data_IF_231751410618
#
_entry.id   IF_231751410618
#
_cell.length_a   1.000
_cell.length_b   1.000
_cell.length_c   1.000
_cell.angle_alpha   90.00
_cell.angle_beta   90.00
_cell.angle_gamma   90.00
#
_symmetry.space_group_name_H-M   'P 1'
#
loop_
_entity.id
_entity.type
_entity.pdbx_description
1 polymer ?
#
# COMPACT_ATOMS: atom_id res chain seq x y z
N UNK A 1 27.97 11.08 2.66
CA UNK A 1 28.70 12.64 2.49
C UNK A 1 30.39 12.19 3.50
N UNK A 2 31.23 13.13 3.08
CA UNK A 2 32.20 13.47 3.28
C UNK A 2 32.38 15.21 4.21
N UNK A 3 32.83 14.67 5.61
CA UNK A 3 32.58 15.70 6.53
C UNK A 3 34.53 16.40 6.32
N UNK A 4 35.08 17.89 6.28
CA UNK A 4 36.28 18.04 6.28
C UNK A 4 36.49 18.92 7.15
N UNK A 5 37.44 19.79 7.68
CA UNK A 5 37.55 20.77 8.20
C UNK A 5 36.66 21.79 7.91
N UNK A 6 36.31 22.17 6.71
CA UNK A 6 35.38 23.49 6.02
C UNK A 6 34.22 22.99 6.19
N UNK A 7 33.43 21.41 6.80
CA UNK A 7 32.49 20.96 7.14
C UNK A 7 31.90 19.96 5.66
N UNK A 8 30.51 20.26 5.22
CA UNK A 8 30.46 19.10 3.97
C UNK A 8 28.96 20.48 3.48
N UNK A 9 29.06 19.88 2.19
CA UNK A 9 28.38 21.04 1.27
C UNK A 9 26.95 20.54 1.54
N UNK A 10 26.01 19.44 1.49
CA UNK A 10 24.80 18.97 1.16
C UNK A 10 24.58 17.66 1.85
N UNK A 11 23.89 17.36 2.36
CA UNK A 11 23.56 15.48 2.30
C UNK A 11 22.86 15.50 1.51
N UNK A 12 23.46 14.18 1.14
CA UNK A 12 23.19 13.50 -0.07
C UNK A 12 21.92 12.04 0.31
N UNK A 13 20.63 12.16 0.30
CA UNK A 13 19.67 10.88 0.20
C UNK A 13 19.26 10.47 -1.56
N UNK A 14 20.34 9.14 -1.87
CA UNK A 14 20.03 8.67 -3.07
C UNK A 14 18.83 7.63 -2.83
N UNK A 15 17.87 7.35 -2.19
CA UNK A 15 17.27 6.05 -1.46
C UNK A 15 16.11 6.01 -2.29
N UNK A 16 15.50 7.33 -2.98
CA UNK A 16 14.51 7.24 -3.95
C UNK A 16 14.59 7.24 -5.60
N UNK A 17 16.12 6.40 -5.85
CA UNK A 17 16.21 5.87 -7.08
C UNK A 17 15.47 4.33 -7.13
N UNK A 18 15.25 3.97 -8.85
CA UNK A 18 14.80 2.94 -8.50
C UNK A 18 15.62 1.26 -8.36
N UNK A 19 14.64 0.43 -7.41
CA UNK A 19 15.54 -0.55 -6.35
C UNK A 19 15.50 0.04 -5.09
N UNK A 20 15.71 1.09 -4.92
CA UNK A 20 15.90 1.95 -3.09
C UNK A 20 18.11 1.80 -2.53
N UNK A 21 17.85 1.12 -1.82
CA UNK A 21 19.39 1.42 -1.31
C UNK A 21 20.25 0.32 -2.03
N UNK A 22 19.11 -1.07 -2.16
CA UNK A 22 19.61 -2.39 -2.52
C UNK A 22 19.74 -2.04 -4.34
N UNK A 23 19.75 -0.98 -5.19
CA UNK A 23 19.51 -0.79 -6.05
C UNK A 23 20.87 -0.33 -6.78
N UNK A 24 21.31 -0.33 -8.09
CA UNK A 24 22.47 0.32 -8.55
C UNK A 24 22.61 1.70 -8.82
N UNK A 25 23.35 2.85 -8.05
CA UNK A 25 23.53 3.89 -7.93
C UNK A 25 23.32 4.82 -9.36
N UNK A 26 23.27 4.28 -10.40
CA UNK A 26 22.67 4.90 -11.58
C UNK A 26 22.89 4.00 -12.39
N UNK A 27 21.26 4.49 -13.14
CA UNK A 27 21.01 3.79 -14.18
C UNK A 27 21.09 3.97 -15.63
N UNK A 28 20.99 3.16 -16.69
CA UNK A 28 21.23 4.16 -18.25
C UNK A 28 19.62 4.25 -17.85
N UNK A 29 19.39 5.23 -19.17
CA UNK A 29 18.12 5.36 -19.37
C UNK A 29 17.02 4.53 -19.98
N UNK A 30 17.36 3.24 -21.25
CA UNK A 30 16.91 1.65 -21.11
C UNK A 30 16.53 1.12 -19.67
N UNK A 31 17.12 1.02 -18.48
CA UNK A 31 16.81 0.33 -17.19
C UNK A 31 15.98 1.33 -16.70
N UNK A 32 15.79 2.27 -16.64
CA UNK A 32 15.10 3.19 -16.09
C UNK A 32 13.72 3.31 -16.65
N UNK A 33 13.87 3.23 -18.27
CA UNK A 33 12.50 3.41 -18.95
C UNK A 33 11.71 1.83 -18.39
N UNK A 34 12.51 0.79 -18.44
CA UNK A 34 12.09 -0.54 -18.26
C UNK A 34 10.89 -0.23 -16.86
N UNK A 35 12.54 -0.15 -15.54
CA UNK A 35 11.77 0.14 -14.47
C UNK A 35 10.57 0.48 -14.21
N UNK A 36 10.06 1.86 -14.58
CA UNK A 36 9.09 2.49 -14.68
C UNK A 36 8.02 1.90 -15.23
N UNK A 37 8.33 1.27 -16.62
CA UNK A 37 7.09 0.43 -17.39
C UNK A 37 6.34 -0.30 -16.49
N UNK A 38 7.50 -1.27 -16.15
CA UNK A 38 6.97 -2.60 -15.41
C UNK A 38 6.72 -2.89 -13.99
N UNK A 39 7.34 -1.89 -13.16
CA UNK A 39 7.42 -2.07 -12.21
C UNK A 39 6.72 -0.66 -11.17
N UNK A 40 7.24 0.47 -11.73
CA UNK A 40 6.81 1.75 -11.25
C UNK A 40 5.40 1.75 -10.40
N UNK A 41 5.39 2.08 -9.39
CA UNK A 41 4.69 2.37 -8.47
C UNK A 41 3.65 3.42 -8.16
N UNK A 42 2.30 3.73 -7.74
CA UNK A 42 1.90 5.31 -7.95
C UNK A 42 2.27 5.79 -6.53
N UNK A 43 3.13 5.55 -5.26
CA UNK A 43 3.95 6.68 -4.54
C UNK A 43 5.33 7.13 -5.33
N UNK A 44 5.48 6.02 -6.51
CA UNK A 44 6.83 6.43 -6.96
C UNK A 44 6.57 7.79 -8.22
N UNK A 45 5.06 7.59 -8.93
CA UNK A 45 4.43 8.45 -9.41
C UNK A 45 4.33 9.80 -8.55
N UNK A 46 3.88 9.84 -7.42
CA UNK A 46 3.82 11.06 -6.75
C UNK A 46 5.32 11.59 -6.41
N UNK A 47 6.16 10.94 -5.81
CA UNK A 47 7.85 11.29 -5.82
C UNK A 47 7.91 12.09 -7.15
N UNK A 48 7.89 11.58 -8.55
CA UNK A 48 8.15 12.10 -9.47
C UNK A 48 8.05 13.36 -10.40
N UNK A 49 6.41 13.80 -9.37
CA UNK A 49 6.04 15.12 -9.60
C UNK A 49 7.03 16.13 -9.64
N UNK A 50 7.60 15.82 -8.32
CA UNK A 50 8.86 17.26 -8.35
C UNK A 50 10.34 16.55 -8.66
N UNK A 51 10.77 15.38 -9.34
CA UNK A 51 11.60 15.21 -10.02
C UNK A 51 12.03 16.37 -11.24
N UNK A 52 13.26 16.79 -10.95
CA UNK A 52 14.14 18.18 -12.15
C UNK A 52 15.33 17.40 -12.60
N UNK A 53 15.26 18.08 -13.90
CA UNK A 53 17.24 17.83 -14.16
C UNK A 53 17.91 18.92 -13.24
N UNK A 54 18.90 18.58 -12.88
CA UNK A 54 20.29 19.75 -12.09
C UNK A 54 20.77 20.87 -13.21
N UNK A 55 20.99 21.70 -13.53
CA UNK A 55 22.12 22.25 -14.39
C UNK A 55 21.55 22.43 -15.63
N UNK A 56 22.08 22.19 -16.98
CA UNK A 56 21.49 22.50 -18.19
C UNK A 56 20.23 21.79 -18.56
N UNK A 57 19.16 22.61 -18.68
CA UNK A 57 17.77 21.08 -18.91
C UNK A 57 17.47 21.48 -20.42
N UNK A 58 18.54 22.02 -20.97
CA UNK A 58 18.25 22.06 -22.52
C UNK A 58 18.83 20.50 -23.24
N UNK A 59 18.93 20.04 -24.70
CA UNK A 59 19.49 19.16 -24.96
C UNK A 59 19.09 17.85 -25.23
N UNK A 60 19.46 16.70 -26.22
CA UNK A 60 18.36 15.54 -26.55
C UNK A 60 18.18 15.00 -25.36
N UNK A 61 19.41 14.45 -24.82
CA UNK A 61 19.48 13.34 -23.42
C UNK A 61 18.28 13.96 -22.72
N UNK A 62 18.67 15.49 -22.03
CA UNK A 62 17.36 16.20 -21.36
C UNK A 62 15.99 16.03 -21.67
N UNK A 63 15.78 15.96 -22.65
CA UNK A 63 14.32 15.91 -23.42
C UNK A 63 13.93 14.82 -23.38
N UNK A 64 14.74 13.46 -23.69
CA UNK A 64 14.66 11.77 -23.51
C UNK A 64 13.95 11.43 -22.74
N UNK A 65 14.80 11.95 -21.27
CA UNK A 65 14.45 11.54 -20.14
C UNK A 65 12.84 12.80 -19.58
N UNK A 66 13.07 13.53 -20.38
CA UNK A 66 11.66 13.87 -19.77
C UNK A 66 10.42 13.11 -20.61
N UNK A 67 11.03 12.98 -21.96
CA UNK A 67 9.69 12.47 -22.41
C UNK A 67 9.37 10.82 -22.12
N UNK A 68 10.07 10.20 -21.35
CA UNK A 68 10.15 9.43 -20.76
C UNK A 68 9.56 8.91 -19.35
N UNK A 69 9.67 9.85 -18.66
CA UNK A 69 8.84 10.16 -17.07
C UNK A 69 8.13 10.84 -17.27
N UNK A 70 7.32 11.68 -18.52
CA UNK A 70 5.93 12.40 -18.28
C UNK A 70 4.97 11.32 -18.45
N UNK A 71 4.94 10.60 -19.27
CA UNK A 71 3.45 9.22 -19.45
C UNK A 71 3.60 8.61 -18.24
N UNK A 72 4.51 8.61 -17.63
CA UNK A 72 4.66 7.61 -16.19
C UNK A 72 4.27 8.15 -15.15
N UNK A 73 4.32 9.77 -14.96
CA UNK A 73 3.70 10.33 -14.01
C UNK A 73 2.15 11.10 -14.20
N UNK A 74 2.38 11.67 -15.40
CA UNK A 74 0.86 12.41 -15.99
C UNK A 74 0.09 11.50 -16.77
N UNK A 75 -0.88 10.21 -16.20
CA UNK A 75 -1.52 9.45 -16.98
C UNK A 75 -2.88 10.19 -17.60
N UNK A 76 -3.11 9.86 -19.03
CA UNK A 76 -4.02 10.28 -19.37
C UNK A 76 -5.46 10.21 -19.40
N UNK A 77 -5.54 8.66 -18.76
CA UNK A 77 -6.37 7.88 -18.28
C UNK A 77 -6.30 7.27 -17.11
N UNK A 78 -7.44 8.07 -16.23
CA UNK A 78 -7.92 7.70 -14.67
C UNK A 78 -8.67 6.72 -14.51
N UNK A 79 -8.69 5.55 -13.96
CA UNK A 79 -9.61 4.63 -13.59
C UNK A 79 -9.84 4.40 -12.22
N UNK A 80 -10.81 3.78 -11.31
CA UNK A 80 -11.35 3.79 -10.00
C UNK A 80 -9.77 2.99 -9.11
N UNK A 81 -9.11 2.09 -9.76
CA UNK A 81 -7.65 2.01 -9.09
C UNK A 81 -6.78 2.70 -8.76
N UNK A 82 -6.55 3.96 -9.48
CA UNK A 82 -5.78 4.86 -9.13
C UNK A 82 -6.23 6.04 -8.17
N UNK A 83 -7.58 6.01 -8.20
CA UNK A 83 -8.39 6.78 -7.02
C UNK A 83 -8.20 5.64 -5.61
N UNK A 84 -8.13 4.52 -5.46
CA UNK A 84 -8.33 3.96 -4.46
C UNK A 84 -6.70 3.95 -4.01
N UNK A 85 -5.92 3.89 -4.97
CA UNK A 85 -4.23 3.87 -4.25
C UNK A 85 -4.01 5.35 -3.97
N UNK A 86 -4.41 6.46 -4.57
CA UNK A 86 -4.40 8.09 -3.57
C UNK A 86 -4.95 8.07 -2.26
N UNK A 87 -5.95 7.26 -2.40
CA UNK A 87 -6.68 6.90 -0.88
C UNK A 87 -5.82 6.44 0.42
N UNK A 88 -5.50 4.98 -0.17
CA UNK A 88 -4.52 3.84 0.80
C UNK A 88 -3.34 5.50 0.80
N UNK A 89 -2.74 5.77 0.04
CA UNK A 89 -1.85 7.40 0.32
C UNK A 89 -2.04 8.14 1.65
N UNK A 90 -3.47 8.68 1.34
CA UNK A 90 -4.31 9.47 1.91
C UNK A 90 -3.87 8.85 3.50
N UNK A 91 -4.52 7.45 3.46
CA UNK A 91 -4.77 6.86 4.68
C UNK A 91 -3.38 6.57 5.33
N UNK A 92 -2.48 6.21 4.66
CA UNK A 92 -0.88 6.05 5.60
C UNK A 92 -0.42 7.18 6.21
N UNK A 93 -0.97 9.00 5.07
CA UNK A 93 -0.35 9.66 5.89
C UNK A 93 -1.02 10.09 7.30
N UNK A 94 -2.38 10.16 7.40
CA UNK A 94 -3.48 9.96 8.27
C UNK A 94 -2.75 8.96 9.33
N UNK A 95 -2.74 8.16 9.26
CA UNK A 95 -2.17 6.87 10.28
C UNK A 95 -0.55 7.54 10.82
N UNK A 96 -0.02 7.87 10.08
CA UNK A 96 1.46 7.76 10.69
C UNK A 96 1.76 9.18 11.26
N UNK A 97 0.59 10.72 11.16
CA UNK A 97 0.25 11.62 12.34
C UNK A 97 -0.36 11.34 13.43
N UNK A 98 -1.09 9.86 13.53
CA UNK A 98 -1.90 9.05 14.73
C UNK A 98 -0.90 8.35 15.52
N UNK A 99 -0.26 7.39 15.03
CA UNK A 99 0.75 6.52 15.56
C UNK A 99 2.18 7.30 16.63
N UNK A 100 2.43 8.26 15.47
CA UNK A 100 3.48 9.28 16.46
C UNK A 100 3.07 10.00 17.26
N UNK A 101 2.14 10.46 17.36
CA UNK A 101 1.24 11.47 18.35
C UNK A 101 2.16 12.80 17.87
N UNK A 102 2.10 13.25 16.57
CA UNK A 102 3.14 14.16 16.12
C UNK A 102 2.43 15.59 16.59
N UNK A 103 2.35 16.13 17.87
CA UNK A 103 1.67 17.43 17.97
C UNK A 103 2.21 18.72 17.64
N UNK A 104 3.78 19.07 17.69
CA UNK A 104 4.22 20.24 17.92
C UNK A 104 5.54 19.91 16.03
N UNK A 105 4.89 18.83 15.17
CA UNK A 105 6.38 19.12 14.22
C UNK A 105 4.87 19.16 12.85
N UNK A 106 5.85 20.39 12.54
CA UNK A 106 4.82 21.13 11.46
C UNK A 106 5.00 21.25 9.93
N UNK A 107 5.61 19.70 9.68
CA UNK A 107 6.24 19.12 8.71
C UNK A 107 4.56 17.81 8.50
N UNK A 108 5.01 17.12 9.51
CA UNK A 108 4.34 15.60 9.50
C UNK A 108 3.28 15.39 10.67
N UNK A 109 2.82 16.75 11.59
CA UNK A 109 1.52 16.81 12.01
C UNK A 109 0.70 16.92 11.22
N UNK A 110 -0.69 16.87 11.55
CA UNK A 110 -2.07 16.96 11.15
C UNK A 110 -1.99 18.40 10.36
N UNK A 111 -2.75 18.80 9.17
CA UNK A 111 -2.66 19.99 8.76
C UNK A 111 -1.26 20.39 8.38
N UNK A 112 -0.11 19.94 8.19
CA UNK A 112 1.21 20.52 7.83
C UNK A 112 1.49 20.29 6.91
N UNK A 113 3.23 20.75 6.42
CA UNK A 113 3.17 21.27 5.04
C UNK A 113 3.38 19.75 4.30
N UNK A 114 3.57 18.60 4.69
CA UNK A 114 3.04 17.08 3.86
C UNK A 114 1.71 17.08 3.71
N UNK A 115 0.20 17.43 4.27
CA UNK A 115 -0.82 17.50 3.81
C UNK A 115 -1.09 18.47 2.69
N UNK A 116 -0.17 19.56 2.75
CA UNK A 116 -0.53 20.59 1.67
C UNK A 116 -0.24 20.01 0.26
N UNK A 117 1.65 19.31 0.57
CA UNK A 117 1.97 18.87 -0.73
C UNK A 117 1.13 17.73 -1.36
N UNK A 118 0.53 17.07 -0.47
CA UNK A 118 0.08 15.64 -0.51
C UNK A 118 -1.26 16.42 -1.48
N UNK A 119 -1.81 17.47 -0.80
CA UNK A 119 -3.14 17.71 -1.44
C UNK A 119 -3.17 18.47 -3.14
N UNK A 120 -2.18 19.11 -3.08
CA UNK A 120 -1.60 19.71 -4.35
C UNK A 120 -1.35 18.94 -5.53
N UNK A 121 -0.12 17.51 -4.86
CA UNK A 121 -0.01 16.52 -5.91
C UNK A 121 -0.80 15.48 -6.45
N UNK A 122 -1.94 15.36 -5.62
CA UNK A 122 -3.59 14.08 -5.70
C UNK A 122 -3.84 15.23 -7.16
N UNK A 123 -4.03 16.54 -6.89
CA UNK A 123 -5.05 16.92 -8.64
C UNK A 123 -4.15 17.08 -9.53
N UNK A 124 -2.23 17.18 -9.29
CA UNK A 124 -1.58 16.85 -10.59
C UNK A 124 -1.33 15.23 -10.74
N UNK A 125 -1.89 14.30 -10.06
CA UNK A 125 -1.41 13.42 -10.51
C UNK A 125 -3.30 12.60 -11.49
N UNK A 126 -4.01 13.10 -11.01
CA UNK A 126 -5.65 12.87 -11.29
C UNK A 126 -5.74 13.58 -12.74
N UNK A 127 -5.73 14.74 -12.10
CA UNK A 127 -5.62 15.90 -13.86
C UNK A 127 -4.34 16.53 -14.81
N UNK A 128 -3.47 15.69 -14.29
CA UNK A 128 -2.02 16.63 -15.23
C UNK A 128 -2.01 15.90 -16.38
N UNK A 129 -2.59 14.72 -16.49
CA UNK A 129 -2.42 13.96 -18.03
C UNK A 129 -3.09 14.62 -18.86
N UNK A 130 -4.07 15.02 -18.66
CA UNK A 130 -5.47 16.26 -19.18
C UNK A 130 -4.98 17.67 -19.41
N UNK A 131 -4.68 17.86 -18.36
CA UNK A 131 -4.37 19.59 -18.00
C UNK A 131 -2.66 19.92 -17.58
N UNK A 132 -1.90 20.08 -19.02
CA UNK A 132 -0.50 20.74 -18.93
C UNK A 132 0.06 21.45 -17.89
N UNK A 133 -1.15 22.23 -17.87
CA UNK A 133 -0.87 23.58 -16.68
C UNK A 133 -0.81 23.48 -15.11
N UNK A 134 -1.05 21.89 -14.83
CA UNK A 134 -1.05 21.06 -13.76
C UNK A 134 0.60 19.99 -13.31
N UNK A 135 1.31 20.41 -14.45
CA UNK A 135 2.43 19.37 -14.46
C UNK A 135 3.61 20.21 -13.90
N UNK A 136 3.56 21.47 -13.12
CA UNK A 136 4.57 22.37 -12.83
C UNK A 136 4.95 21.30 -11.82
N UNK A 137 6.59 21.47 -11.48
CA UNK A 137 7.32 20.83 -10.13
C UNK A 137 7.17 21.56 -8.77
N UNK A 138 6.42 23.16 -8.62
CA UNK A 138 6.60 24.21 -7.64
C UNK A 138 5.09 24.53 -7.33
N UNK A 139 4.93 24.35 -6.06
CA UNK A 139 3.57 24.15 -5.26
C UNK A 139 2.76 25.12 -5.38
N UNK A 140 3.27 26.30 -5.18
CA UNK A 140 2.81 27.72 -5.59
C UNK A 140 1.87 28.13 -6.62
N UNK A 141 2.56 27.79 -7.75
CA UNK A 141 2.17 27.46 -9.17
C UNK A 141 1.12 26.89 -9.48
N UNK A 142 1.40 25.90 -9.42
CA UNK A 142 -0.03 24.81 -9.47
C UNK A 142 -0.86 24.81 -8.42
N UNK A 143 -0.71 25.36 -7.04
CA UNK A 143 -2.20 26.00 -6.17
C UNK A 143 -2.99 27.05 -7.09
N UNK A 144 -2.16 28.11 -7.81
CA UNK A 144 -3.17 28.97 -8.72
C UNK A 144 -3.30 28.36 -9.81
N UNK A 145 -2.89 27.42 -10.40
CA UNK A 145 -3.89 26.63 -11.80
C UNK A 145 -4.88 25.82 -10.96
N UNK A 146 -4.55 25.33 -10.09
CA UNK A 146 -5.74 24.11 -9.32
C UNK A 146 -7.17 25.63 -8.99
N UNK A 147 -6.61 26.59 -8.68
CA UNK A 147 -8.11 27.58 -8.37
C UNK A 147 -8.48 28.22 -10.02
N UNK A 148 -7.87 28.18 -10.30
CA UNK A 148 -7.99 28.71 -12.09
C UNK A 148 -9.05 27.62 -12.80
N UNK A 149 -9.15 26.61 -12.27
CA UNK A 149 -9.28 25.36 -12.94
C UNK A 149 -10.75 25.25 -12.22
N UNK A 150 -10.92 25.76 -11.11
CA UNK A 150 -11.89 25.46 -10.18
C UNK A 150 -11.92 24.00 -9.70
N UNK A 151 -10.73 23.55 -9.43
CA UNK A 151 -10.69 21.94 -8.79
C UNK A 151 -10.62 22.15 -7.12
N UNK A 152 -10.44 23.26 -6.52
CA UNK A 152 -10.28 23.96 -5.01
C UNK A 152 -11.69 25.10 -5.29
N UNK A 153 -12.29 25.65 -3.96
CA UNK A 153 -13.16 26.44 -3.84
C UNK A 153 -11.42 28.17 -4.08
N UNK A 154 -11.91 29.19 -4.43
CA UNK A 154 -11.13 30.53 -4.64
C UNK A 154 -10.24 30.13 -3.04
N UNK A 155 -11.52 29.73 -2.25
CA UNK A 155 -11.52 30.46 -0.50
C UNK A 155 -10.17 29.28 -0.11
N UNK A 156 -10.29 28.11 -0.74
CA UNK A 156 -9.74 27.14 0.33
C UNK A 156 -8.12 26.96 -0.38
N UNK A 157 -8.13 27.59 -2.04
CA UNK A 157 -7.06 27.29 -2.51
C UNK A 157 -6.05 28.81 -2.15
N UNK A 158 -6.07 29.29 -1.43
CA UNK A 158 -5.90 31.03 -0.69
C UNK A 158 -5.40 30.32 0.51
N UNK A 159 -6.30 29.44 1.15
CA UNK A 159 -6.06 29.10 2.84
C UNK A 159 -5.42 28.57 2.25
N UNK A 160 -4.92 28.05 1.87
CA UNK A 160 -3.71 26.43 1.63
C UNK A 160 -2.55 27.62 1.20
N UNK A 161 -2.39 28.34 0.83
CA UNK A 161 -1.71 29.19 -0.19
C UNK A 161 -0.46 29.99 0.92
N UNK A 162 -1.58 30.42 1.85
CA UNK A 162 -1.14 31.10 3.13
C UNK A 162 -0.70 30.31 4.15
N UNK A 163 -1.18 29.16 4.31
CA UNK A 163 -1.27 28.02 5.01
C UNK A 163 0.48 27.62 5.24
N UNK A 164 0.69 27.23 3.50
CA UNK A 164 1.70 26.96 2.93
C UNK A 164 3.46 27.90 3.36
N UNK A 165 2.96 29.14 2.77
CA UNK A 165 3.87 30.20 3.08
C UNK A 165 3.94 30.77 4.32
N UNK A 166 3.59 30.06 5.68
CA UNK A 166 3.48 30.51 6.82
C UNK A 166 4.06 29.62 7.54
N UNK A 167 4.04 27.71 7.17
CA UNK A 167 4.49 26.67 7.55
C UNK A 167 6.25 26.76 7.15
N UNK A 168 6.38 27.21 5.96
CA UNK A 168 7.63 27.50 5.01
C UNK A 168 8.62 28.48 5.97
N UNK A 169 7.79 29.27 5.81
CA UNK A 169 8.30 30.68 6.76
C UNK A 169 9.02 30.29 8.33
N UNK A 170 7.99 29.42 8.81
CA UNK A 170 8.43 29.03 10.23
C UNK A 170 9.21 27.87 10.03
N UNK A 171 9.38 27.20 9.37
CA UNK A 171 10.13 25.84 9.29
C UNK A 171 11.48 26.50 8.58
N UNK A 172 11.75 27.32 8.08
CA UNK A 172 12.73 27.55 7.47
C UNK A 172 13.54 28.39 8.34
N UNK A 173 12.82 29.43 9.01
CA UNK A 173 13.73 30.09 10.61
C UNK A 173 13.76 29.24 11.42
N UNK A 174 13.42 28.53 11.92
CA UNK A 174 13.69 27.31 13.00
C UNK A 174 14.65 26.41 12.44
N UNK A 175 14.97 26.17 11.34
CA UNK A 175 16.27 25.65 10.90
C UNK A 175 17.34 26.40 10.61
N UNK A 176 16.93 27.78 10.67
CA UNK A 176 18.47 28.34 10.31
C UNK A 176 18.55 28.93 11.81
N UNK A 177 18.52 29.17 12.52
CA UNK A 177 18.73 29.34 14.06
C UNK A 177 20.39 28.48 14.73
N UNK A 178 20.16 27.33 14.61
CA UNK A 178 21.37 26.07 14.37
C UNK A 178 21.68 25.48 13.00
N UNK A 179 21.58 25.70 11.96
CA UNK A 179 21.67 25.07 11.34
C UNK A 179 21.34 23.52 10.95
N UNK A 180 20.17 23.09 11.34
CA UNK A 180 19.93 21.88 11.45
C UNK A 180 17.96 21.17 10.93
N UNK A 181 18.26 20.20 10.35
CA UNK A 181 17.39 19.49 9.71
C UNK A 181 16.21 19.39 10.62
N UNK A 182 15.67 20.38 11.74
CA UNK A 182 14.54 20.04 12.69
C UNK A 182 12.81 20.68 12.11
N UNK A 183 11.97 19.74 12.29
CA UNK A 183 10.54 19.59 12.23
C UNK A 183 9.74 20.27 13.46
N UNK A 184 10.38 20.22 14.29
CA UNK A 184 9.52 20.38 15.45
C UNK A 184 10.10 21.47 16.46
N UNK A 185 8.64 22.06 16.85
CA UNK A 185 8.53 23.28 17.19
C UNK A 185 9.41 23.12 18.40
N UNK A 186 10.10 24.32 18.95
CA UNK A 186 11.20 24.56 20.50
C UNK A 186 10.36 24.22 21.82
N UNK A 187 10.99 23.47 22.38
CA UNK A 187 10.28 23.58 23.85
C UNK A 187 10.98 24.38 24.82
N UNK A 188 12.17 25.22 24.37
CA UNK A 188 12.80 25.98 25.14
C UNK A 188 12.40 27.81 24.94
N UNK A 189 12.66 28.80 25.76
CA UNK A 189 11.76 29.89 25.91
C UNK A 189 12.49 30.40 24.79
N UNK A 190 13.60 30.76 24.55
CA UNK A 190 14.67 31.39 23.77
C UNK A 190 14.51 31.64 22.31
N UNK A 191 14.20 30.18 21.78
CA UNK A 191 13.74 29.94 20.60
C UNK A 191 12.15 29.71 20.57
N UNK A 192 11.31 29.78 21.35
CA UNK A 192 10.21 30.37 21.16
C UNK A 192 10.19 31.82 21.37
N UNK A 193 10.57 32.24 21.92
CA UNK A 193 10.95 34.21 21.56
C UNK A 193 11.67 34.66 20.48
N UNK A 194 12.43 33.66 19.71
CA UNK A 194 13.37 34.23 18.45
C UNK A 194 12.06 34.17 17.56
N UNK A 195 11.60 32.72 17.63
CA UNK A 195 10.65 32.31 16.38
C UNK A 195 9.46 33.40 16.29
N UNK A 196 9.17 33.95 17.39
CA UNK A 196 7.85 34.76 17.47
C UNK A 196 7.69 35.88 17.17
N UNK A 197 9.09 36.45 17.46
CA UNK A 197 9.69 37.88 17.07
C UNK A 197 9.97 37.61 15.51
N UNK A 198 10.79 36.63 14.55
CA UNK A 198 10.71 36.58 13.29
C UNK A 198 10.20 35.95 12.62
N UNK A 199 8.40 35.31 12.82
CA UNK A 199 7.31 35.58 12.70
C UNK A 199 6.37 36.71 12.05
N UNK A 200 7.11 38.11 12.98
CA UNK A 200 6.21 39.19 13.25
C UNK A 200 5.31 39.21 14.05
N UNK A 201 5.48 38.42 15.18
CA UNK A 201 3.96 37.97 16.26
C UNK A 201 4.42 38.99 17.36
N UNK A 202 3.71 38.93 18.38
CA UNK A 202 4.21 39.88 19.60
C UNK A 202 4.83 38.89 20.66
N UNK A 203 4.16 37.58 20.66
CA UNK A 203 4.74 36.10 21.75
C UNK A 203 4.50 35.43 21.09
N UNK A 204 5.03 33.71 21.71
CA UNK A 204 4.76 32.96 21.14
C UNK A 204 3.00 32.12 21.28
N UNK A 205 2.26 32.54 22.51
CA UNK A 205 0.93 32.09 22.18
C UNK A 205 -0.16 32.91 21.20
N UNK A 206 0.39 33.73 20.46
CA UNK A 206 -0.05 34.38 19.50
C UNK A 206 0.97 33.93 18.06
N UNK A 207 1.27 33.40 18.09
CA UNK A 207 2.47 32.81 17.07
C UNK A 207 1.87 31.25 17.03
N UNK A 208 1.86 30.45 18.25
CA UNK A 208 0.95 29.41 17.90
C UNK A 208 -0.30 28.98 17.70
N UNK A 209 -1.32 30.22 18.06
CA UNK A 209 -2.70 30.02 17.70
C UNK A 209 -2.99 30.35 15.86
N UNK A 210 -1.82 31.49 15.54
CA UNK A 210 -1.71 31.05 13.95
C UNK A 210 -1.30 30.07 13.42
N UNK A 211 -0.45 29.85 14.18
CA UNK A 211 -0.13 28.10 13.52
C UNK A 211 -1.05 27.20 13.32
N UNK A 212 -2.44 27.04 14.50
CA UNK A 212 -3.23 26.60 14.80
C UNK A 212 -4.22 26.60 13.63
N UNK A 213 -4.47 27.32 13.67
CA UNK A 213 -5.52 27.96 12.88
C UNK A 213 -5.62 27.73 11.29
N UNK A 214 -3.88 27.78 10.77
CA UNK A 214 -3.73 27.46 9.68
C UNK A 214 -3.83 26.08 9.23
N UNK A 215 -3.16 25.34 10.00
CA UNK A 215 -3.57 23.51 10.15
C UNK A 215 -4.79 22.90 10.40
N UNK A 216 -5.54 23.60 11.03
CA UNK A 216 -6.57 23.34 10.97
C UNK A 216 -7.62 23.56 9.92
N UNK A 217 -6.99 24.80 8.69
CA UNK A 217 -7.81 24.70 7.37
C UNK A 217 -7.06 23.96 6.28
N UNK A 218 -5.75 23.63 6.76
CA UNK A 218 -5.26 22.50 5.80
C UNK A 218 -5.66 21.15 6.21
N UNK A 219 -6.33 20.80 7.33
CA UNK A 219 -6.79 19.66 7.58
C UNK A 219 -7.77 19.09 7.09
N UNK A 220 -8.84 20.49 7.26
CA UNK A 220 -10.50 20.41 6.77
C UNK A 220 -10.37 20.16 5.05
N UNK A 221 -9.18 20.63 4.45
CA UNK A 221 -8.95 20.29 2.81
C UNK A 221 -8.65 18.96 2.82
N UNK A 222 -7.62 18.61 3.41
CA UNK A 222 -7.40 17.20 3.31
C UNK A 222 -8.46 16.33 3.41
N UNK A 223 -9.24 16.57 4.70
CA UNK A 223 -9.97 15.37 4.85
C UNK A 223 -11.34 15.30 3.65
N UNK A 224 -11.79 16.71 3.29
CA UNK A 224 -12.31 16.38 2.00
C UNK A 224 -11.92 15.86 1.01
N UNK A 225 -10.51 15.79 0.26
CA UNK A 225 -9.69 15.47 -0.51
C UNK A 225 -10.12 14.32 -0.65
N UNK A 226 -10.43 13.57 -2.22
CA UNK A 226 -11.02 12.32 -2.50
C UNK A 226 -11.63 11.91 -1.75
N UNK A 227 -13.04 12.35 -1.55
CA UNK A 227 -13.93 11.66 -0.81
C UNK A 227 -13.99 10.42 0.20
N UNK A 228 -14.23 9.92 1.46
CA UNK A 228 -13.75 8.71 2.08
C UNK A 228 -15.21 8.33 1.79
N UNK A 229 -15.34 7.15 1.46
CA UNK A 229 -17.06 6.52 1.51
C UNK A 229 -17.57 6.71 2.50
N UNK A 230 -18.21 7.28 3.19
CA UNK A 230 -19.23 8.07 3.93
C UNK A 230 -20.23 6.50 4.52
N UNK A 231 -20.31 5.13 3.60
CA UNK A 231 -20.96 4.54 4.31
C UNK A 231 -20.17 2.90 4.47
N UNK A 232 -19.19 3.27 5.27
CA UNK A 232 -18.59 2.06 6.23
C UNK A 232 -18.37 2.33 7.58
N UNK A 233 -19.28 2.25 8.31
CA UNK A 233 -19.61 2.21 9.77
C UNK A 233 -18.96 0.96 10.30
N UNK A 234 -18.11 1.02 11.88
CA UNK A 234 -17.22 -0.21 12.20
C UNK A 234 -17.17 -1.87 12.18
N UNK A 235 -17.37 -1.79 10.88
CA UNK A 235 -16.70 -2.92 9.74
C UNK A 235 -14.55 -2.38 9.49
N UNK A 236 -14.69 -1.13 9.15
CA UNK A 236 -13.30 -0.16 9.36
C UNK A 236 -12.41 -0.43 10.35
N UNK A 237 -13.35 -0.58 11.85
CA UNK A 237 -12.25 -0.59 12.96
C UNK A 237 -11.37 -1.73 12.91
N UNK A 238 -12.23 -2.73 12.45
CA UNK A 238 -11.63 -4.27 12.90
C UNK A 238 -10.69 -4.33 11.71
N UNK A 239 -11.26 -3.77 10.16
CA UNK A 239 -10.47 -3.88 8.99
C UNK A 239 -8.91 -3.21 8.84
N UNK A 240 -9.02 -1.51 9.73
CA UNK A 240 -8.08 -1.17 10.18
C UNK A 240 -6.84 -1.85 10.72
N UNK A 241 -7.08 -2.53 11.76
CA UNK A 241 -6.44 -2.86 12.83
C UNK A 241 -5.54 -4.49 11.86
N UNK A 242 -6.43 -4.63 11.47
CA UNK A 242 -5.70 -6.14 10.24
C UNK A 242 -5.15 -5.87 8.87
N UNK A 243 -5.41 -4.37 8.13
CA UNK A 243 -4.88 -3.67 7.78
C UNK A 243 -3.13 -3.43 8.22
N UNK A 244 -3.41 -3.19 9.55
CA UNK A 244 -2.09 -2.84 9.88
C UNK A 244 -0.76 -3.91 10.39
N UNK A 245 -1.84 -4.60 10.45
CA UNK A 245 -1.20 -6.14 10.84
C UNK A 245 -0.40 -6.48 9.28
N UNK A 246 -0.98 -6.13 8.59
CA UNK A 246 -0.37 -6.76 7.01
C UNK A 246 0.67 -5.58 6.70
N UNK A 247 0.41 -4.34 6.67
CA UNK A 247 1.36 -3.53 6.35
C UNK A 247 2.91 -2.79 6.97
N UNK A 248 2.66 -3.36 8.73
CA UNK A 248 3.63 -3.49 9.37
C UNK A 248 4.01 -4.46 9.79
N UNK A 249 3.86 -5.87 8.76
CA UNK A 249 4.76 -7.13 9.29
C UNK A 249 5.93 -7.00 9.62
N UNK A 250 6.72 -5.94 8.99
CA UNK A 250 8.24 -6.34 9.18
C UNK A 250 8.95 -5.75 10.37
N UNK A 251 7.70 -4.71 11.17
CA UNK A 251 8.36 -4.61 12.33
C UNK A 251 7.77 -5.29 13.49
N UNK A 252 7.12 -6.56 13.45
CA UNK A 252 7.02 -7.90 14.47
C UNK A 252 6.42 -7.00 15.69
N UNK A 253 5.69 -6.05 16.09
CA UNK A 253 5.17 -5.36 16.98
C UNK A 253 4.06 -6.08 17.72
N UNK A 254 4.81 -6.74 18.93
CA UNK A 254 4.17 -7.56 19.74
C UNK A 254 2.91 -7.00 20.59
N UNK A 255 2.56 -5.70 20.55
CA UNK A 255 1.78 -5.03 20.91
C UNK A 255 0.66 -4.92 20.59
N UNK A 256 0.04 -5.69 19.21
CA UNK A 256 -0.97 -5.15 18.01
C UNK A 256 -2.02 -5.98 18.98
N UNK A 257 -3.90 -5.28 19.30
CA UNK A 257 -4.38 -5.49 20.20
C UNK A 257 -5.41 -6.56 19.74
N UNK A 258 -5.17 -7.05 18.17
CA UNK A 258 -5.66 -8.18 17.51
C UNK A 258 -4.91 -9.49 18.07
N UNK A 259 -3.85 -9.79 18.30
CA UNK A 259 -3.51 -10.99 18.82
C UNK A 259 -3.24 -10.82 20.40
N UNK A 260 -3.89 -10.36 20.96
CA UNK A 260 -3.95 -10.55 22.60
C UNK A 260 -4.50 -11.67 23.34
N UNK A 261 -5.28 -12.19 22.60
CA UNK A 261 -5.67 -13.58 23.13
C UNK A 261 -5.38 -14.76 23.11
N UNK A 262 -4.32 -14.78 21.95
CA UNK A 262 -3.11 -15.90 22.48
C UNK A 262 -2.67 -15.88 22.69
N UNK A 263 -1.53 -17.10 23.40
CA UNK A 263 -0.16 -16.99 24.29
C UNK A 263 0.84 -16.11 23.60
N UNK A 264 2.21 -16.26 24.67
CA UNK A 264 2.68 -14.81 24.06
C UNK A 264 3.71 -16.14 23.11
N UNK A 265 3.67 -17.17 23.22
CA UNK A 265 4.22 -18.58 22.35
C UNK A 265 3.98 -18.12 20.47
N UNK A 266 2.52 -18.50 20.97
CA UNK A 266 1.89 -18.72 19.42
C UNK A 266 1.90 -16.61 18.37
N UNK A 267 1.71 -16.16 19.22
CA UNK A 267 1.45 -14.43 19.07
C UNK A 267 3.15 -14.20 18.50
N UNK A 268 3.97 -14.60 19.13
CA UNK A 268 5.40 -14.47 18.47
C UNK A 268 5.43 -15.16 16.87
N UNK A 269 4.79 -16.73 17.21
CA UNK A 269 4.96 -17.87 15.81
C UNK A 269 3.85 -17.28 14.82
N UNK A 270 2.98 -16.38 15.51
CA UNK A 270 2.10 -15.70 14.33
C UNK A 270 3.02 -14.69 13.42
N UNK A 271 3.59 -13.36 14.35
CA UNK A 271 4.05 -12.59 13.59
C UNK A 271 5.12 -12.98 12.91
N UNK A 272 6.28 -14.21 13.18
CA UNK A 272 7.17 -14.84 12.13
C UNK A 272 6.76 -15.08 11.14
N UNK A 273 5.37 -16.18 11.13
CA UNK A 273 4.61 -16.17 9.72
C UNK A 273 4.31 -15.33 9.07
N UNK A 274 3.60 -14.09 9.31
CA UNK A 274 3.60 -12.96 8.71
C UNK A 274 4.42 -12.30 7.72
N UNK A 275 5.80 -11.89 8.79
CA UNK A 275 6.91 -11.47 8.17
C UNK A 275 7.41 -12.11 7.45
N UNK A 276 7.92 -13.75 7.64
CA UNK A 276 8.29 -14.54 6.52
C UNK A 276 7.89 -14.56 5.45
N UNK A 277 6.17 -14.65 5.53
CA UNK A 277 5.47 -14.91 3.94
C UNK A 277 5.75 -13.00 3.41
N UNK A 278 5.65 -11.91 4.01
CA UNK A 278 6.13 -11.03 2.91
C UNK A 278 7.32 -10.78 2.53
N UNK A 279 7.99 -11.16 3.26
CA UNK A 279 9.70 -11.23 2.82
C UNK A 279 9.63 -12.08 1.73
N UNK A 280 9.27 -13.61 1.67
CA UNK A 280 8.61 -14.43 0.36
C UNK A 280 8.24 -13.48 -0.69
N UNK A 281 7.24 -12.61 -0.58
CA UNK A 281 6.99 -11.78 -1.72
C UNK A 281 7.53 -10.83 -2.08
N UNK A 282 8.66 -10.63 -1.08
CA UNK A 282 9.70 -9.58 -2.02
C UNK A 282 10.95 -10.45 -2.96
N UNK A 283 10.96 -11.11 -2.64
CA UNK A 283 12.01 -12.30 -3.08
C UNK A 283 11.14 -13.18 -4.91
N UNK A 284 10.07 -13.09 -4.64
CA UNK A 284 9.46 -13.73 -5.80
C UNK A 284 8.93 -12.40 -6.70
N UNK A 285 9.26 -12.74 -8.04
CA UNK A 285 8.84 -11.91 -8.88
C UNK A 285 7.19 -11.86 -9.40
N UNK A 286 6.36 -11.23 -8.11
CA UNK A 286 4.86 -11.00 -8.70
C UNK A 286 4.40 -9.58 -9.14
N UNK A 287 3.79 -9.55 -9.88
CA UNK A 287 3.75 -8.91 -10.68
C UNK A 287 2.83 -8.00 -9.82
N UNK A 288 2.60 -6.19 -10.50
CA UNK A 288 1.60 -5.13 -9.86
C UNK A 288 0.43 -5.78 -9.22
N UNK A 289 -0.52 -6.33 -10.30
CA UNK A 289 -1.81 -7.16 -10.26
C UNK A 289 -1.66 -8.25 -8.98
N UNK A 290 -0.76 -9.17 -9.10
CA UNK A 290 -0.74 -9.80 -7.58
C UNK A 290 -0.51 -9.41 -6.50
N UNK A 291 0.58 -8.59 -6.62
CA UNK A 291 0.49 -7.73 -5.21
C UNK A 291 -0.92 -6.50 -4.91
N UNK A 292 -1.47 -5.95 -5.34
CA UNK A 292 -2.46 -5.51 -5.29
C UNK A 292 -3.77 -6.39 -4.93
N UNK A 293 -4.22 -7.29 -5.45
CA UNK A 293 -4.77 -8.17 -4.59
C UNK A 293 -4.48 -8.89 -3.44
N UNK A 294 -3.33 -9.11 -3.21
CA UNK A 294 -2.71 -9.78 -1.84
C UNK A 294 -3.04 -8.63 -0.86
N UNK A 295 -2.37 -7.43 -1.06
CA UNK A 295 -2.83 -6.46 -0.26
C UNK A 295 -4.44 -6.49 -0.10
N UNK A 296 -5.36 -6.60 -0.60
CA UNK A 296 -6.39 -6.70 -0.84
C UNK A 296 -7.07 -7.99 0.38
N UNK A 297 -6.46 -8.90 -0.14
CA UNK A 297 -6.94 -10.54 0.63
C UNK A 297 -6.50 -10.66 1.47
N UNK A 298 -4.92 -10.44 2.17
CA UNK A 298 -4.12 -10.69 3.46
C UNK A 298 -5.05 -9.95 4.84
N UNK A 299 -5.11 -8.98 4.62
CA UNK A 299 -6.29 -8.41 5.97
C UNK A 299 -7.27 -9.47 6.44
N UNK A 300 -8.23 -9.73 4.98
CA UNK A 300 -9.21 -10.28 5.47
C UNK A 300 -9.44 -12.17 6.05
N UNK A 301 -7.82 -12.23 5.02
CA UNK A 301 -7.66 -13.74 5.76
C UNK A 301 -6.88 -13.54 6.83
N UNK A 302 -6.32 -12.54 7.57
CA UNK A 302 -5.77 -12.76 8.48
C UNK A 302 -6.72 -12.51 10.05
N UNK A 303 -7.93 -11.44 9.70
CA UNK A 303 -8.66 -11.73 10.24
C UNK A 303 -8.90 -12.74 10.69
N UNK A 304 -9.99 -13.29 9.75
CA UNK A 304 -10.18 -15.15 10.33
C UNK A 304 -9.69 -15.88 10.63
N UNK A 305 -8.53 -15.91 10.20
CA UNK A 305 -7.64 -16.99 10.42
C UNK A 305 -7.00 -16.77 12.27
N UNK A 306 -6.46 -15.46 12.27
CA UNK A 306 -5.85 -14.83 13.58
C UNK A 306 -6.51 -14.36 14.77
N UNK A 307 -7.73 -14.74 14.37
CA UNK A 307 -9.03 -14.29 15.35
C UNK A 307 -8.95 -15.84 16.33
N UNK A 308 -8.50 -16.97 15.50
CA UNK A 308 -8.99 -18.51 15.80
C UNK A 308 -8.03 -18.96 17.20
N UNK A 309 -8.53 -19.53 17.87
CA UNK A 309 -7.35 -20.19 18.79
C UNK A 309 -6.42 -20.74 18.20
N UNK A 310 -6.56 -21.66 17.46
CA UNK A 310 -5.64 -22.53 16.66
C UNK A 310 -4.56 -21.57 16.03
N UNK A 311 -4.58 -20.28 15.42
CA UNK A 311 -4.12 -19.54 14.32
C UNK A 311 -2.49 -19.40 14.13
N UNK A 312 -1.83 -20.33 15.12
CA UNK A 312 -0.27 -20.65 14.79
C UNK A 312 0.01 -21.70 13.79
N UNK A 313 -1.03 -22.73 14.09
CA UNK A 313 -0.70 -23.83 13.25
C UNK A 313 -2.03 -23.63 11.86
N UNK A 314 -2.89 -23.01 12.07
CA UNK A 314 -3.53 -22.69 10.68
C UNK A 314 -3.00 -22.25 9.75
N UNK A 315 -1.99 -20.81 9.96
CA UNK A 315 -1.71 -19.66 9.68
C UNK A 315 -0.17 -20.53 8.72
N UNK A 316 0.50 -21.38 9.57
CA UNK A 316 1.00 -21.84 9.30
C UNK A 316 1.41 -22.88 7.81
N UNK A 317 0.04 -23.28 7.92
CA UNK A 317 -0.25 -24.62 6.93
C UNK A 317 -0.84 -23.14 5.46
N UNK A 318 -1.82 -22.33 5.74
CA UNK A 318 -2.52 -21.38 4.73
C UNK A 318 -1.09 -20.53 4.06
N UNK A 319 -0.39 -19.80 4.65
CA UNK A 319 1.52 -19.32 3.92
C UNK A 319 2.00 -20.18 3.30
N UNK A 320 1.92 -21.48 3.55
CA UNK A 320 2.47 -22.49 2.68
C UNK A 320 2.29 -23.08 1.83
N UNK A 321 0.27 -22.79 1.79
CA UNK A 321 -0.25 -22.97 0.74
C UNK A 321 0.27 -21.51 -0.36
N UNK A 322 -0.11 -20.75 0.39
CA UNK A 322 0.10 -19.25 -0.48
C UNK A 322 1.41 -18.95 -1.06
N UNK A 323 2.29 -19.12 -0.57
CA UNK A 323 3.74 -19.15 -1.59
C UNK A 323 4.00 -20.21 -2.65
N UNK A 324 2.98 -21.32 -2.68
CA UNK A 324 2.84 -22.11 -4.00
C UNK A 324 2.05 -21.68 -5.07
N UNK A 325 1.24 -20.39 -4.38
CA UNK A 325 0.34 -20.11 -5.62
C UNK A 325 0.38 -18.62 -5.88
N UNK A 326 1.50 -17.71 -5.31
CA UNK A 326 1.95 -16.36 -5.58
C UNK A 326 2.15 -16.18 -6.65
N UNK A 327 2.58 -16.62 -7.13
CA UNK A 327 3.36 -16.05 -8.53
C UNK A 327 1.75 -15.94 -9.94
N UNK A 328 0.91 -16.75 -9.54
CA UNK A 328 -0.46 -17.13 -10.06
C UNK A 328 -1.60 -16.36 -9.46
N UNK A 329 -1.57 -15.02 -10.11
CA UNK A 329 -2.68 -14.20 -9.75
C UNK A 329 -4.05 -14.64 -10.27
N UNK A 330 -4.61 -15.48 -10.92
CA UNK A 330 -5.91 -15.61 -10.80
C UNK A 330 -6.45 -16.54 -9.90
N UNK A 331 -5.37 -17.61 -8.79
CA UNK A 331 -5.97 -18.32 -7.54
C UNK A 331 -6.06 -17.22 -6.56
N UNK A 332 -5.33 -16.37 -6.39
CA UNK A 332 -5.46 -14.95 -5.90
C UNK A 332 -6.66 -14.08 -5.71
N UNK A 333 -7.01 -13.62 -6.70
CA UNK A 333 -8.44 -12.60 -7.70
C UNK A 333 -9.61 -14.02 -6.87
N UNK A 334 -9.47 -15.27 -7.28
CA UNK A 334 -10.27 -16.02 -7.01
C UNK A 334 -10.88 -16.25 -5.24
N UNK A 335 -9.49 -16.35 -4.28
CA UNK A 335 -9.73 -15.96 -3.52
C UNK A 335 -10.39 -14.73 -2.66
N UNK A 336 -10.04 -13.73 -3.23
CA UNK A 336 -10.81 -12.33 -2.78
C UNK A 336 -11.76 -12.38 -3.13
N UNK A 337 -11.99 -12.32 -4.99
CA UNK A 337 -13.57 -12.50 -5.13
C UNK A 337 -15.22 -13.33 -4.45
N UNK A 338 -14.71 -14.41 -3.82
CA UNK A 338 -15.09 -15.38 -3.51
C UNK A 338 -15.24 -16.11 -2.12
N UNK A 339 -15.45 -14.56 -0.89
CA UNK A 339 -15.23 -14.71 0.65
C UNK A 339 -15.11 -16.35 1.45
N UNK A 340 -16.67 -16.50 0.52
CA UNK A 340 -17.56 -17.85 1.24
C UNK A 340 -16.39 -19.55 1.04
N UNK A 341 -15.57 -18.90 -0.08
CA UNK A 341 -14.62 -19.98 -0.80
C UNK A 341 -13.02 -19.92 0.19
N UNK A 342 -12.84 -18.99 0.73
CA UNK A 342 -11.86 -18.27 1.80
C UNK A 342 -11.90 -18.78 3.03
N UNK A 343 -13.26 -19.20 3.51
CA UNK A 343 -13.81 -19.31 4.63
C UNK A 343 -13.79 -21.15 4.92
N UNK A 344 -13.96 -21.32 3.26
CA UNK A 344 -14.05 -23.13 3.40
C UNK A 344 -12.32 -23.71 3.78
N UNK A 345 -11.66 -22.63 2.93
CA UNK A 345 -10.08 -22.87 2.63
C UNK A 345 -9.51 -23.11 4.37
N UNK A 346 -10.08 -21.62 5.12
CA UNK A 346 -9.38 -21.46 6.37
C UNK A 346 -9.72 -22.73 7.04
N UNK A 347 -11.22 -22.90 7.14
CA UNK A 347 -11.69 -23.89 7.88
C UNK A 347 -11.14 -25.77 7.77
N UNK A 348 -11.04 -26.10 6.75
CA UNK A 348 -10.36 -27.04 6.55
C UNK A 348 -8.77 -27.33 6.28
N UNK A 349 -8.08 -26.24 6.42
CA UNK A 349 -6.70 -26.42 6.56
C UNK A 349 -6.53 -26.05 8.20
N UNK A 350 -7.25 -25.69 8.88
CA UNK A 350 -7.50 -25.48 10.60
C UNK A 350 -7.62 -27.26 11.03
N UNK A 351 -8.43 -27.51 10.16
CA UNK A 351 -9.47 -28.70 10.80
C UNK A 351 -7.64 -29.98 10.39
N UNK A 352 -7.72 -30.07 9.16
CA UNK A 352 -6.21 -31.03 8.46
C UNK A 352 -5.42 -30.52 7.44
N UNK A 353 -3.86 -31.19 8.52
CA UNK A 353 -3.10 -30.90 7.44
C UNK A 353 -3.11 -31.63 6.21
N UNK A 354 -3.68 -33.42 6.20
CA UNK A 354 -3.84 -33.34 4.59
C UNK A 354 -4.32 -32.66 4.17
N UNK A 355 -5.30 -32.37 3.86
CA UNK A 355 -5.94 -31.23 2.90
C UNK A 355 -5.44 -29.96 2.95
N UNK A 356 -4.64 -29.19 4.16
CA UNK A 356 -3.78 -28.33 3.62
C UNK A 356 -3.06 -28.38 2.76
N UNK A 357 -2.01 -29.90 2.99
CA UNK A 357 -0.71 -30.67 1.94
C UNK A 357 -1.30 -30.74 0.78
N UNK A 358 -2.39 -30.84 0.57
CA UNK A 358 -3.23 -31.39 -0.94
C UNK A 358 -3.43 -30.18 -1.40
N UNK A 359 -4.10 -29.39 -0.91
CA UNK A 359 -4.41 -28.13 -1.61
C UNK A 359 -3.06 -26.84 -2.08
N UNK A 360 -2.03 -27.16 -1.45
CA UNK A 360 -0.34 -26.11 -1.68
C UNK A 360 -0.31 -27.24 -2.93
N UNK A 361 -0.43 -28.68 -3.17
CA UNK A 361 0.34 -29.40 -4.17
C UNK A 361 -0.34 -29.55 -5.51
N UNK A 362 -1.60 -29.19 -5.53
CA UNK A 362 -3.10 -29.08 -6.27
C UNK A 362 -3.91 -27.87 -6.18
N UNK A 363 -3.25 -26.88 -6.61
CA UNK A 363 -3.85 -25.25 -6.50
C UNK A 363 -5.29 -25.01 -7.31
N UNK A 364 -5.18 -26.30 -8.20
CA UNK A 364 -6.55 -26.15 -9.15
C UNK A 364 -7.65 -26.75 -8.68
N UNK A 365 -8.09 -27.54 -7.20
CA UNK A 365 -9.15 -27.95 -6.27
C UNK A 365 -9.21 -26.51 -5.71
N UNK A 366 -9.23 -25.69 -5.82
CA UNK A 366 -9.46 -24.59 -5.07
C UNK A 366 -11.19 -24.26 -5.38
N UNK A 367 -11.13 -24.60 -6.88
CA UNK A 367 -12.51 -24.58 -7.65
C UNK A 367 -13.57 -25.60 -7.06
N UNK A 368 -13.01 -26.16 -6.08
CA UNK A 368 -13.73 -26.78 -5.28
C UNK A 368 -14.62 -26.39 -4.22
N UNK A 369 -13.90 -25.77 -3.71
CA UNK A 369 -14.19 -24.55 -2.46
C UNK A 369 -15.25 -23.57 -2.92
N UNK A 370 -15.45 -23.68 -4.29
CA UNK A 370 -16.85 -22.21 -4.53
C UNK A 370 -18.02 -22.81 -4.37
N UNK A 371 -18.36 -23.99 -4.21
CA UNK A 371 -19.66 -25.18 -4.27
C UNK A 371 -19.43 -25.33 -3.21
N UNK A 372 -20.29 -25.60 -1.99
CA UNK A 372 -20.18 -25.95 -0.70
C UNK A 372 -21.11 -27.35 -0.62
N UNK A 373 -22.47 -27.21 -1.49
CA UNK A 373 -23.00 -28.30 -1.66
C UNK A 373 -22.34 -29.51 -2.24
N UNK A 374 -21.68 -29.41 -3.10
CA UNK A 374 -20.24 -30.56 -3.93
C UNK A 374 -19.44 -30.82 -3.09
N UNK A 375 -18.40 -29.83 -2.13
CA UNK A 375 -17.53 -30.20 -1.50
C UNK A 375 -17.94 -30.70 -0.60
N UNK A 376 -19.22 -31.14 -0.02
CA UNK A 376 -19.11 -31.61 1.74
C UNK A 376 -20.32 -32.41 1.27
N UNK A 377 -20.93 -33.13 0.30
CA UNK A 377 -21.40 -34.04 0.31
C UNK A 377 -20.48 -35.13 -1.09
N UNK A 378 -20.16 -35.76 -0.92
CA UNK A 378 -19.31 -36.85 -1.76
C UNK A 378 -19.90 -37.62 -2.79
N UNK A 379 -19.82 -37.66 -4.21
CA UNK A 379 -20.55 -38.60 -5.08
C UNK A 379 -20.68 -39.90 -4.64
N UNK A 380 -21.93 -40.48 -5.06
CA UNK A 380 -22.86 -41.83 -4.36
C UNK A 380 -21.89 -42.62 -4.88
N UNK A 381 -21.93 -43.53 -4.32
CA UNK A 381 -21.02 -44.91 -4.66
C UNK A 381 -21.21 -45.49 -5.84
N UNK A 382 -22.19 -45.62 -6.75
CA UNK A 382 -22.41 -46.06 -7.79
C UNK A 382 -22.06 -45.25 -9.06
N UNK A 383 -22.43 -43.85 -8.24
CA UNK A 383 -21.96 -42.76 -9.40
C UNK A 383 -20.59 -42.18 -10.17
N UNK A 384 -19.48 -42.88 -9.47
CA UNK A 384 -18.43 -42.16 -9.87
C UNK A 384 -17.87 -42.54 -11.24
N UNK A 385 -17.93 -43.79 -11.89
CA UNK A 385 -17.96 -44.11 -13.11
C UNK A 385 -18.90 -42.74 -14.14
N UNK A 386 -20.38 -42.44 -13.85
CA UNK A 386 -20.37 -41.08 -14.58
C UNK A 386 -20.33 -40.45 -14.41
N UNK A 387 -19.75 -39.48 -12.94
CA UNK A 387 -19.05 -38.39 -12.90
C UNK A 387 -17.48 -37.93 -13.88
N UNK A 388 -16.86 -39.27 -13.85
CA UNK A 388 -15.72 -39.29 -14.26
C UNK A 388 -16.01 -38.96 -15.39
N UNK A 389 -17.30 -39.63 -16.69
CA UNK A 389 -17.50 -40.06 -17.87
C UNK A 389 -17.69 -38.52 -18.42
N UNK A 390 -18.60 -37.81 -17.29
CA UNK A 390 -19.02 -36.18 -17.62
C UNK A 390 -17.66 -35.38 -17.16
N UNK A 391 -16.73 -35.45 -16.49
CA UNK A 391 -15.30 -34.53 -16.26
C UNK A 391 -14.59 -35.06 -17.64
N UNK A 392 -14.92 -36.24 -18.11
CA UNK A 392 -13.84 -36.33 -19.10
C UNK A 392 -14.61 -35.32 -20.62
N UNK A 393 -15.51 -34.84 -20.85
CA UNK A 393 -16.28 -34.68 -22.19
C UNK A 393 -15.38 -33.90 -22.56
N UNK A 394 -14.73 -32.94 -21.73
CA UNK A 394 -14.19 -31.45 -22.19
C UNK A 394 -12.87 -31.64 -22.88
N UNK A 395 -11.81 -33.43 -22.57
CA UNK A 395 -11.06 -33.71 -23.14
C UNK A 395 -10.70 -34.27 -24.25
N UNK A 396 -9.91 -33.61 -25.49
CA UNK A 396 -9.71 -34.66 -26.91
C UNK A 396 -9.47 -35.84 -26.24
N UNK A 397 -10.62 -36.52 -26.80
CA UNK A 397 -9.88 -38.47 -27.01
C UNK A 397 -8.51 -38.92 -27.33
N UNK A 398 -8.47 -38.36 -28.32
CA UNK A 398 -7.04 -38.23 -28.80
C UNK A 398 -5.77 -38.27 -28.69
N UNK A 399 -5.79 -36.98 -27.30
CA UNK A 399 -4.48 -36.67 -26.87
C UNK A 399 -4.63 -37.24 -25.41
N UNK A 400 -3.43 -38.08 -25.33
CA UNK A 400 -3.27 -39.35 -24.07
C UNK A 400 -3.00 -38.45 -23.00
N UNK A 401 -1.74 -37.50 -23.40
CA UNK A 401 -1.55 -36.97 -21.91
C UNK A 401 -2.52 -35.91 -20.99
N UNK A 402 -3.72 -35.05 -22.03
CA UNK A 402 -4.35 -34.31 -21.47
C UNK A 402 -5.36 -35.62 -20.79
N UNK A 403 -5.66 -36.70 -21.50
CA UNK A 403 -6.22 -37.73 -20.70
C UNK A 403 -5.77 -38.44 -19.13
N UNK A 404 -4.40 -38.50 -19.21
CA UNK A 404 -4.00 -39.14 -18.27
C UNK A 404 -4.13 -37.79 -16.94
N UNK A 405 -3.76 -36.25 -16.91
CA UNK A 405 -4.10 -35.58 -16.35
C UNK A 405 -5.31 -35.14 -16.08
N UNK A 406 -6.05 -35.47 -16.70
CA UNK A 406 -8.13 -35.51 -16.13
C UNK A 406 -8.05 -36.69 -15.18
N UNK A 407 -7.79 -37.45 -15.41
CA UNK A 407 -7.95 -38.95 -14.72
C UNK A 407 -7.35 -38.47 -13.03
N UNK A 408 -6.15 -37.78 -13.20
CA UNK A 408 -5.26 -37.43 -11.93
C UNK A 408 -6.24 -36.11 -11.36
N UNK A 409 -6.77 -34.95 -11.48
CA UNK A 409 -7.22 -34.13 -11.31
C UNK A 409 -8.29 -34.66 -10.63
N UNK A 410 -9.57 -35.41 -11.58
CA UNK A 410 -10.85 -36.20 -10.91
C UNK A 410 -10.62 -36.83 -10.16
N UNK A 411 -9.50 -37.79 -9.49
CA UNK A 411 -8.66 -38.35 -8.48
C UNK A 411 -8.71 -37.69 -6.98
N UNK A 412 -8.02 -36.50 -7.86
CA UNK A 412 -7.65 -35.53 -6.43
C UNK A 412 -8.97 -34.64 -6.13
N UNK A 413 -9.99 -34.22 -6.81
CA UNK A 413 -11.59 -33.69 -6.49
C UNK A 413 -12.12 -34.65 -5.59
N UNK A 414 -12.25 -35.89 -5.82
CA UNK A 414 -12.70 -36.73 -5.27
C UNK A 414 -12.19 -37.18 -3.59
N UNK A 415 -10.39 -36.97 -3.75
CA UNK A 415 -10.57 -37.29 -2.44
C UNK A 415 -10.50 -36.01 -1.31
N UNK A 416 -9.96 -34.94 -1.83
CA UNK A 416 -10.49 -33.70 -1.43
C UNK A 416 -12.56 -34.21 -0.93
N UNK A 417 -13.47 -33.86 -1.65
CA UNK A 417 -14.67 -34.20 -0.84
C UNK A 417 -15.19 -35.29 -0.08
N UNK A 418 -14.10 -36.11 -0.19
CA UNK A 418 -14.54 -37.65 0.73
C UNK A 418 -13.60 -37.09 2.32
N UNK A 419 -12.55 -36.03 2.25
CA UNK A 419 -11.81 -35.66 2.84
C UNK A 419 -12.80 -34.69 3.33
N UNK A 420 -13.05 -33.89 3.19
CA UNK A 420 -13.91 -32.77 3.41
C UNK A 420 -15.43 -32.92 3.68
N UNK A 421 -16.24 -34.13 3.64
CA UNK A 421 -17.46 -34.61 4.24
C UNK A 421 -16.96 -35.20 5.41
N UNK A 422 -15.86 -36.26 5.70
CA UNK A 422 -14.99 -36.80 6.72
C UNK A 422 -14.86 -36.20 7.81
N UNK A 423 -14.41 -34.40 7.50
CA UNK A 423 -14.13 -33.93 8.78
C UNK A 423 -15.13 -32.42 9.04
N UNK A 424 -16.31 -32.51 8.16
CA UNK A 424 -17.63 -31.59 8.39
C UNK A 424 -18.43 -32.32 9.46
#
# INVERSE_FOLDING_TARGET
>A
DQPTQDGFVYRVDMRLRPFGESGPLVLSFAALEDYYQEQGRDWERYAMVKARIMGDSEGVYANELRAMLRPFVFRRYIDFSVIQSLRNMKGMIAREVRRRGLTDNIKLGAGGIREIEFIVQVFQLIRGGREPSLQSRSLLPTLSVIAALHLLSENDAEQLRVAYLFLRRLENLLQSINDEQTQTLPSDELNRARLAWAMDFADWPQLTGALTAHMTNVRRVFNELIGDDESETQEESLSEQWRELWQDALQEDDTTPVLAHLSEDDRKQVLTLIADFRKELDKRTIGPRGRQVLDHLMPHLLSDVCAREDAAVTLSRITALLVGIVTRTTYLELLSEFPAALKHLISLCAASPMIASQLARYPLLLDELLDPNTLYQPTATDAYRDELRQYLLRVPEDDEEQQLEALRQFKQAQLLRIAAADIA
#
